data_IF_414894133552
#
_entry.id   IF_414894133552
#
_cell.length_a   1.000
_cell.length_b   1.000
_cell.length_c   1.000
_cell.angle_alpha   90.00
_cell.angle_beta   90.00
_cell.angle_gamma   90.00
#
_symmetry.space_group_name_H-M   'P 1'
#
loop_
_entity.id
_entity.type
_entity.pdbx_description
1 polymer ?
#
# COMPACT_ATOMS: atom_id res chain seq x y z
N UNK A 1 -13.17 8.63 -34.64
CA UNK A 1 -12.93 7.70 -32.80
C UNK A 1 -12.65 6.21 -33.20
N UNK A 2 -11.85 5.43 -33.76
CA UNK A 2 -11.67 4.09 -33.40
C UNK A 2 -12.35 3.36 -31.67
N UNK A 3 -12.92 2.97 -31.47
CA UNK A 3 -13.10 2.22 -30.27
C UNK A 3 -12.44 1.43 -30.35
N UNK A 4 -11.29 0.94 -29.88
CA UNK A 4 -10.43 -0.11 -29.73
C UNK A 4 -10.93 -1.43 -28.32
N UNK A 5 -11.73 -1.72 -28.39
CA UNK A 5 -11.76 -3.25 -27.65
C UNK A 5 -10.47 -3.73 -26.70
N UNK A 6 -10.40 -3.40 -25.90
CA UNK A 6 -9.22 -3.81 -24.86
C UNK A 6 -9.69 -5.54 -23.98
N UNK A 7 -9.11 -6.36 -23.99
CA UNK A 7 -9.80 -7.26 -22.91
C UNK A 7 -9.37 -6.18 -21.60
N UNK A 8 -10.33 -6.96 -20.28
CA UNK A 8 -10.27 -5.72 -19.27
C UNK A 8 -9.27 -5.57 -18.24
N UNK A 9 -8.67 -7.00 -18.06
CA UNK A 9 -7.52 -6.94 -17.51
C UNK A 9 -6.27 -6.05 -18.22
N UNK A 10 -6.53 -5.27 -19.12
CA UNK A 10 -5.55 -4.53 -20.26
C UNK A 10 -6.21 -3.51 -19.55
N UNK A 11 -7.22 -3.17 -19.53
CA UNK A 11 -8.36 -1.75 -19.44
C UNK A 11 -7.59 -1.34 -18.13
N UNK A 12 -7.85 -2.27 -16.91
CA UNK A 12 -7.52 -2.60 -15.41
C UNK A 12 -5.99 -1.84 -15.21
N UNK A 13 -4.77 -2.62 -16.08
CA UNK A 13 -3.82 -2.32 -16.02
C UNK A 13 -3.28 -1.01 -16.08
N UNK A 14 -3.91 -0.31 -17.71
CA UNK A 14 -4.08 1.13 -18.12
C UNK A 14 -3.92 2.20 -16.88
N UNK A 15 -5.87 1.35 -16.89
CA UNK A 15 -6.21 2.74 -15.54
C UNK A 15 -5.30 2.23 -14.24
N UNK A 16 -5.08 1.51 -14.02
CA UNK A 16 -3.86 1.50 -12.77
C UNK A 16 -2.72 1.98 -13.10
N UNK A 17 -1.93 2.08 -13.96
CA UNK A 17 -0.86 2.48 -13.92
C UNK A 17 -0.82 3.94 -14.34
N UNK A 18 -1.51 4.71 -15.13
CA UNK A 18 -1.75 5.79 -15.75
C UNK A 18 -2.53 6.73 -14.89
N UNK A 19 -3.08 6.20 -13.93
CA UNK A 19 -4.04 7.31 -13.00
C UNK A 19 -2.84 8.16 -12.55
N UNK A 20 -3.96 9.76 -12.31
CA UNK A 20 -3.65 10.52 -11.44
C UNK A 20 -3.92 10.22 -9.97
N UNK A 21 -2.97 10.67 -9.07
CA UNK A 21 -2.95 10.60 -7.54
C UNK A 21 -3.48 11.38 -7.03
N UNK A 22 -4.08 11.59 -6.09
CA UNK A 22 -4.93 12.82 -5.46
C UNK A 22 -3.54 13.15 -4.28
N UNK A 23 -3.12 12.45 -3.86
CA UNK A 23 -1.99 12.76 -3.07
C UNK A 23 -0.41 12.96 -4.27
N UNK A 24 -0.05 14.23 -4.01
CA UNK A 24 1.70 14.74 -4.59
C UNK A 24 2.12 13.60 -5.22
N UNK A 25 2.69 12.73 -5.66
CA UNK A 25 3.40 11.93 -6.05
C UNK A 25 5.30 11.58 -5.04
N UNK A 26 5.63 12.68 -4.62
CA UNK A 26 7.06 13.18 -4.14
C UNK A 26 7.21 12.22 -2.83
N UNK A 27 6.01 12.44 -2.03
CA UNK A 27 6.15 12.49 -0.80
C UNK A 27 5.13 11.30 0.47
N UNK A 28 4.05 10.20 -0.72
CA UNK A 28 3.55 9.10 -0.45
C UNK A 28 4.08 8.42 0.54
N UNK A 29 5.32 7.61 0.06
CA UNK A 29 5.62 6.83 1.24
C UNK A 29 6.38 7.05 2.07
N UNK A 30 6.91 8.08 2.54
CA UNK A 30 7.37 9.35 3.65
C UNK A 30 5.94 9.43 4.25
N UNK A 31 4.98 9.72 3.74
CA UNK A 31 3.74 10.13 4.75
C UNK A 31 2.84 8.70 4.99
N UNK A 32 2.85 8.16 4.47
CA UNK A 32 2.06 6.24 4.89
C UNK A 32 3.40 6.16 6.16
N UNK A 33 4.67 6.27 5.74
CA UNK A 33 5.58 5.90 6.95
C UNK A 33 5.54 6.89 8.24
N UNK A 34 5.28 8.14 8.04
CA UNK A 34 4.93 9.22 9.19
C UNK A 34 3.48 9.12 9.94
N UNK A 35 2.83 8.52 9.12
CA UNK A 35 1.34 8.19 9.43
C UNK A 35 1.51 6.71 10.44
N UNK A 36 1.98 5.44 10.09
CA UNK A 36 2.32 4.45 10.97
C UNK A 36 3.22 4.85 11.90
N UNK A 37 4.25 5.82 12.10
CA UNK A 37 5.00 6.47 13.35
C UNK A 37 3.86 6.64 14.33
N UNK A 38 2.98 7.58 13.90
CA UNK A 38 2.08 7.59 14.82
C UNK A 38 1.25 7.09 15.23
N UNK A 39 1.08 6.11 14.86
CA UNK A 39 0.57 5.24 15.43
C UNK A 39 0.62 3.95 16.33
N UNK A 40 1.97 4.28 16.43
CA UNK A 40 2.63 3.22 17.18
C UNK A 40 2.33 3.16 18.88
N UNK A 41 2.26 4.09 19.17
CA UNK A 41 1.38 4.64 20.67
C UNK A 41 0.27 4.04 21.33
N UNK A 42 -0.26 3.79 19.90
CA UNK A 42 -2.22 3.05 19.90
C UNK A 42 -2.22 1.67 19.58
N UNK A 43 -1.37 1.05 19.27
CA UNK A 43 -1.01 -0.30 19.25
C UNK A 43 -0.50 -1.45 20.35
N UNK A 44 -1.84 -1.75 20.81
CA UNK A 44 -1.95 -2.37 22.13
C UNK A 44 -1.20 -3.60 22.27
N UNK A 45 -0.23 -4.48 20.81
CA UNK A 45 0.21 -5.41 20.85
C UNK A 45 -0.48 -6.73 21.05
N UNK A 46 -1.95 -7.16 21.26
CA UNK A 46 -2.35 -8.07 21.45
C UNK A 46 -2.91 -9.02 20.27
N UNK A 47 -3.21 -8.33 18.97
CA UNK A 47 -3.84 -9.38 17.65
C UNK A 47 -2.31 -9.07 17.01
N UNK A 48 -1.91 -10.76 16.59
CA UNK A 48 -0.69 -10.89 15.41
C UNK A 48 -0.52 -9.86 14.31
N UNK A 49 -2.03 -9.87 13.30
CA UNK A 49 -2.28 -8.97 12.36
C UNK A 49 -1.85 -7.60 12.35
N UNK A 50 -2.33 -6.96 13.12
CA UNK A 50 -1.76 -5.47 14.20
C UNK A 50 -0.13 -5.32 14.24
N UNK A 51 -0.20 -6.40 15.43
CA UNK A 51 1.34 -5.83 16.60
C UNK A 51 2.49 -6.32 15.35
N UNK A 52 2.39 -7.51 14.49
CA UNK A 52 3.45 -7.84 13.72
C UNK A 52 3.03 -7.34 12.15
N UNK A 53 1.86 -6.97 11.69
CA UNK A 53 1.90 -6.97 10.21
C UNK A 53 2.16 -5.35 10.11
N UNK A 54 1.84 -4.58 11.21
CA UNK A 54 2.08 -2.76 10.85
C UNK A 54 3.58 -2.76 11.35
N UNK A 55 4.54 -3.60 11.93
CA UNK A 55 5.70 -3.56 11.62
C UNK A 55 6.48 -3.91 10.56
N UNK A 56 5.64 -5.16 10.02
CA UNK A 56 6.45 -5.87 8.76
C UNK A 56 5.65 -4.78 7.73
N UNK A 57 4.57 -3.57 7.25
CA UNK A 57 4.57 -2.94 6.45
C UNK A 57 5.33 -1.72 6.50
N UNK A 58 5.63 -1.54 7.66
CA UNK A 58 6.66 -0.22 7.96
C UNK A 58 8.05 -0.29 7.07
N UNK A 59 8.67 -1.76 7.35
CA UNK A 59 9.76 -2.23 6.90
C UNK A 59 9.58 -2.41 5.23
N UNK A 60 8.87 -3.11 4.60
CA UNK A 60 8.34 -3.18 2.96
C UNK A 60 8.19 -1.35 2.68
N UNK A 61 7.88 -0.71 3.54
CA UNK A 61 7.67 1.06 2.84
C UNK A 61 8.85 1.53 3.09
N UNK A 62 10.04 0.82 4.07
CA UNK A 62 11.30 1.39 3.86
C UNK A 62 12.22 0.66 2.67
N UNK A 63 11.79 -0.37 1.95
CA UNK A 63 12.24 -0.49 1.18
C UNK A 63 12.22 -0.25 -0.21
N UNK A 64 10.91 0.63 -0.41
CA UNK A 64 10.55 1.48 -1.09
C UNK A 64 11.13 3.12 -1.09
N UNK A 65 11.40 3.74 0.50
CA UNK A 65 12.41 4.58 0.68
C UNK A 65 13.55 4.49 0.20
N UNK A 66 14.07 3.37 0.03
CA UNK A 66 15.46 3.17 0.17
C UNK A 66 16.04 2.50 -1.52
N UNK A 67 14.45 2.68 -2.79
CA UNK A 67 14.89 2.18 -3.98
C UNK A 67 15.06 0.98 -3.69
N UNK A 68 14.86 0.24 -2.60
CA UNK A 68 15.42 -1.61 -2.78
C UNK A 68 13.79 -2.44 -2.96
N UNK A 69 12.73 -2.07 -2.85
CA UNK A 69 11.57 -2.54 -3.57
C UNK A 69 11.64 -3.19 -4.74
N UNK A 70 10.81 -4.58 -4.51
CA UNK A 70 10.74 -5.20 -5.73
C UNK A 70 9.37 -5.40 -6.18
N UNK A 71 8.69 -6.29 -7.14
CA UNK A 71 7.39 -6.40 -7.15
C UNK A 71 6.73 -7.38 -6.20
N UNK A 72 7.89 -8.41 -5.48
CA UNK A 72 7.23 -9.75 -4.75
C UNK A 72 6.95 -8.23 -3.02
N UNK A 73 8.21 -7.48 -2.33
CA UNK A 73 7.65 -6.39 -1.94
C UNK A 73 6.09 -5.96 -2.27
N UNK A 74 6.09 -5.49 -3.02
CA UNK A 74 4.31 -4.66 -3.42
C UNK A 74 3.79 -5.72 -3.33
N UNK A 75 3.72 -6.90 -3.64
CA UNK A 75 2.32 -7.84 -3.38
C UNK A 75 2.41 -8.41 -1.95
N UNK A 76 3.51 -8.40 -1.07
CA UNK A 76 3.36 -8.67 0.19
C UNK A 76 3.17 -7.82 0.90
N UNK A 77 2.93 -6.07 0.47
CA UNK A 77 2.63 -5.12 1.42
C UNK A 77 1.15 -5.01 1.19
N UNK A 78 0.83 -5.48 -0.06
CA UNK A 78 -1.01 -5.65 -0.43
C UNK A 78 -1.60 -6.43 0.54
N UNK A 79 -0.95 -7.52 0.50
CA UNK A 79 -1.30 -9.13 1.19
C UNK A 79 -1.36 -8.37 3.13
N UNK A 80 -0.43 -7.82 3.22
CA UNK A 80 -0.27 -7.62 4.74
C UNK A 80 -1.50 -6.09 4.99
N UNK A 81 -2.06 -5.55 4.48
CA UNK A 81 -2.68 -4.37 4.67
C UNK A 81 -4.25 -5.29 4.55
N UNK A 82 -4.60 -5.62 3.52
CA UNK A 82 -5.38 -7.07 3.38
C UNK A 82 -5.70 -7.96 4.85
N UNK A 83 -4.39 -8.67 5.44
CA UNK A 83 -5.06 -9.12 6.57
C UNK A 83 -5.04 -8.52 7.93
N UNK A 84 -4.63 -7.04 7.78
CA UNK A 84 -5.10 -6.11 8.86
C UNK A 84 -6.73 -6.01 9.14
N UNK A 85 -7.53 -6.33 8.52
CA UNK A 85 -9.00 -6.81 8.61
C UNK A 85 -9.08 -8.13 9.71
N UNK A 86 -8.31 -8.95 10.39
CA UNK A 86 -8.08 -9.81 11.21
C UNK A 86 -7.70 -9.48 12.61
N UNK A 87 -8.11 -7.57 12.55
CA UNK A 87 -7.28 -6.94 13.90
C UNK A 87 -8.39 -6.98 14.70
N UNK A 88 -8.53 -7.36 16.20
CA UNK A 88 -9.65 -7.45 17.22
C UNK A 88 -9.75 -6.40 17.60
N UNK A 89 -9.42 -5.20 16.81
CA UNK A 89 -9.94 -3.59 17.61
C UNK A 89 -9.86 -2.99 16.82
N UNK A 90 -10.39 -1.27 16.85
CA UNK A 90 -10.61 -0.38 15.59
C UNK A 90 -9.21 -0.16 15.34
N UNK A 91 -8.20 0.39 15.90
CA UNK A 91 -6.64 0.47 15.95
C UNK A 91 -6.70 -0.41 14.71
N UNK A 92 -6.55 -1.26 14.59
CA UNK A 92 -5.89 -2.36 13.71
C UNK A 92 -6.54 -2.13 12.57
N UNK A 93 -8.04 -1.92 12.46
CA UNK A 93 -9.13 -2.11 11.51
C UNK A 93 -8.86 -0.73 10.99
N UNK A 94 -8.53 -0.01 11.70
CA UNK A 94 -8.60 1.41 10.76
C UNK A 94 -7.00 1.79 10.13
N UNK A 95 -6.41 1.26 10.99
CA UNK A 95 -4.89 0.99 9.72
C UNK A 95 -4.96 0.35 8.64
N UNK A 96 -5.14 -0.67 8.79
CA UNK A 96 -6.00 -1.65 7.21
C UNK A 96 -6.62 -0.77 6.49
N UNK A 97 -7.89 0.11 6.92
CA UNK A 97 -8.55 0.73 6.02
C UNK A 97 -8.07 1.76 5.55
N UNK A 98 -6.95 3.17 5.69
CA UNK A 98 -6.36 3.96 6.00
C UNK A 98 -5.54 3.22 4.75
N UNK A 99 -4.40 2.19 5.05
CA UNK A 99 -3.51 1.51 3.91
C UNK A 99 -4.42 0.92 2.95
N UNK A 100 -5.52 0.33 2.89
CA UNK A 100 -6.14 0.08 1.76
C UNK A 100 -6.36 1.11 0.38
N UNK A 101 -7.02 2.40 1.46
CA UNK A 101 -7.46 3.36 0.35
C UNK A 101 -6.05 4.08 -0.22
N UNK A 102 -5.01 4.05 0.27
CA UNK A 102 -3.90 4.50 0.04
C UNK A 102 -3.69 3.58 -1.18
N UNK A 103 -3.24 2.45 -1.15
CA UNK A 103 -3.01 1.05 -2.36
C UNK A 103 -3.90 1.64 -3.06
N UNK A 104 -5.04 1.35 -2.84
CA UNK A 104 -6.48 1.62 -4.35
C UNK A 104 -5.88 2.77 -4.95
N UNK A 105 -6.22 3.71 -4.36
CA UNK A 105 -5.65 5.36 -5.22
C UNK A 105 -4.78 5.45 -5.51
N UNK A 106 -3.38 4.80 -4.99
CA UNK A 106 -1.88 5.48 -5.50
C UNK A 106 -1.25 4.55 -6.19
N UNK A 107 -2.19 3.30 -6.23
CA UNK A 107 -1.08 2.05 -7.00
C UNK A 107 0.06 2.31 -8.03
N UNK A 108 -0.52 3.06 -8.73
CA UNK A 108 0.89 3.73 -9.59
C UNK A 108 1.88 4.17 -9.18
N UNK A 109 2.06 4.53 -8.36
CA UNK A 109 3.05 5.51 -7.60
C UNK A 109 3.85 4.10 -6.86
N UNK A 110 3.20 3.50 -6.50
CA UNK A 110 3.65 2.30 -5.79
C UNK A 110 4.35 1.10 -6.85
N UNK A 111 3.62 1.00 -7.69
CA UNK A 111 3.71 0.03 -9.23
C UNK A 111 5.07 0.62 -9.73
N UNK A 112 5.23 1.84 -10.54
CA UNK A 112 6.13 2.74 -11.22
C UNK A 112 7.50 2.04 -10.97
N UNK A 113 7.91 2.08 -9.13
CA UNK A 113 9.56 2.00 -9.27
C UNK A 113 10.24 0.26 -8.97
N UNK A 114 8.39 -0.41 -8.88
CA UNK A 114 9.14 -2.01 -8.93
C UNK A 114 9.02 -2.68 -10.28
N UNK A 115 8.02 -2.13 -11.55
CA UNK A 115 8.04 -2.70 -12.74
C UNK A 115 9.04 -3.31 -13.19
N UNK A 116 10.51 -2.28 -13.15
CA UNK A 116 11.30 -2.56 -14.09
C UNK A 116 12.27 -4.13 -13.75
N UNK A 117 11.00 -4.58 -13.08
CA UNK A 117 12.19 -6.23 -12.82
C UNK A 117 11.39 -7.16 -13.06
#
# INVERSE_FOLDING_TARGET
>A
MELKNFPVNELFQKWILDGETKLGEPELVKDVLNYLDGQKGEICGKCAPCRDGVVRIEQLLQLFENNKANLNTLKELEKLTYNLRASRCSVGLDIGKNLEVVLENNYNVLYKPVRKY
#
